data_IF_129107466058
#
_entry.id   IF_129107466058
#
_cell.length_a   1.000
_cell.length_b   1.000
_cell.length_c   1.000
_cell.angle_alpha   90.00
_cell.angle_beta   90.00
_cell.angle_gamma   90.00
#
_symmetry.space_group_name_H-M   'P 1'
#
loop_
_entity.id
_entity.type
_entity.pdbx_description
1 polymer ?
#
# COMPACT_ATOMS: atom_id res chain seq x y z
N UNK A 1 28.90 11.86 22.02
CA UNK A 1 27.98 12.59 21.17
C UNK A 1 27.11 11.37 20.38
N UNK A 2 25.72 10.96 20.80
CA UNK A 2 25.15 9.64 20.46
C UNK A 2 23.90 9.99 19.43
N UNK A 3 23.92 9.79 18.04
CA UNK A 3 22.97 9.61 17.70
C UNK A 3 21.73 8.85 17.39
N UNK A 4 20.28 9.31 17.07
CA UNK A 4 19.17 9.07 16.95
C UNK A 4 19.12 8.48 15.88
N UNK A 5 19.53 7.16 15.45
CA UNK A 5 18.91 6.56 14.07
C UNK A 5 17.72 5.75 14.26
N UNK A 6 16.37 6.74 13.64
CA UNK A 6 15.29 6.37 13.03
C UNK A 6 15.41 5.77 11.85
N UNK A 7 14.86 4.08 11.96
CA UNK A 7 14.85 3.25 10.64
C UNK A 7 13.19 3.47 10.57
N UNK A 8 12.51 3.93 9.87
CA UNK A 8 11.37 3.58 9.17
C UNK A 8 10.78 2.57 8.00
N UNK A 9 10.53 1.48 8.21
CA UNK A 9 10.20 0.33 7.41
C UNK A 9 8.58 0.41 7.83
N UNK A 10 8.22 0.78 7.09
CA UNK A 10 6.37 0.86 7.14
C UNK A 10 5.98 -0.67 7.20
N UNK A 11 5.88 -1.79 7.63
CA UNK A 11 5.43 -2.97 8.45
C UNK A 11 5.42 -2.36 9.53
N UNK A 12 6.53 -2.43 10.17
CA UNK A 12 7.02 -2.34 11.64
C UNK A 12 7.69 -1.42 12.61
N UNK A 13 6.23 -0.40 13.16
CA UNK A 13 7.14 0.32 14.05
C UNK A 13 7.97 0.20 15.45
N UNK A 14 9.01 -0.89 14.98
CA UNK A 14 9.99 -1.52 16.38
C UNK A 14 10.50 0.02 17.03
N UNK A 15 10.14 0.09 17.91
CA UNK A 15 10.58 1.23 18.97
C UNK A 15 12.09 0.55 19.37
N UNK A 16 12.90 0.76 19.34
CA UNK A 16 14.73 0.16 19.57
C UNK A 16 14.67 1.45 20.80
N UNK A 17 14.55 1.07 22.18
CA UNK A 17 15.18 1.84 23.85
C UNK A 17 16.42 1.74 23.31
N UNK A 18 17.48 2.71 23.26
CA UNK A 18 18.99 2.71 23.84
C UNK A 18 18.84 3.38 25.27
N UNK A 19 19.20 2.41 26.55
CA UNK A 19 19.25 3.13 27.76
C UNK A 19 21.02 3.54 28.14
N UNK A 20 20.73 5.03 28.91
CA UNK A 20 21.89 4.87 29.36
C UNK A 20 22.67 4.04 30.35
N UNK A 21 24.14 4.14 30.02
CA UNK A 21 25.22 3.00 30.87
C UNK A 21 24.71 3.32 32.06
N UNK A 22 24.51 2.90 33.14
CA UNK A 22 24.72 3.05 34.57
C UNK A 22 23.46 2.96 35.21
N UNK A 23 22.01 2.45 34.83
CA UNK A 23 21.30 2.93 35.66
C UNK A 23 20.33 1.07 35.82
N UNK A 24 20.15 0.94 37.24
CA UNK A 24 19.66 -0.13 37.75
C UNK A 24 18.81 -0.92 37.25
N UNK A 25 19.28 -2.14 36.94
CA UNK A 25 18.02 -3.25 35.94
C UNK A 25 16.27 -2.92 36.81
N UNK A 26 16.13 -2.96 37.79
CA UNK A 26 15.14 -2.68 38.58
C UNK A 26 14.13 -1.59 38.56
N UNK A 27 14.75 -0.75 37.75
CA UNK A 27 14.27 1.01 37.26
C UNK A 27 13.88 0.70 36.07
N UNK A 28 14.76 -0.01 34.79
CA UNK A 28 14.48 0.07 33.64
C UNK A 28 12.86 -0.24 32.90
N UNK A 29 12.72 -1.73 33.20
CA UNK A 29 11.53 -1.95 33.01
C UNK A 29 9.98 -1.35 33.27
N UNK A 30 10.37 -0.54 34.56
CA UNK A 30 8.79 0.81 34.66
C UNK A 30 9.33 1.67 33.60
N UNK A 31 10.51 2.21 33.66
CA UNK A 31 10.83 3.49 32.67
C UNK A 31 10.08 2.69 31.07
N UNK A 32 10.56 1.80 30.78
CA UNK A 32 10.54 0.89 29.58
C UNK A 32 8.82 1.39 28.76
N UNK A 33 7.69 0.60 29.85
CA UNK A 33 6.80 1.05 30.44
C UNK A 33 6.12 1.96 29.92
N UNK A 34 6.70 3.00 30.79
CA UNK A 34 6.31 4.97 30.96
C UNK A 34 6.45 4.96 29.44
N UNK A 35 7.71 5.16 28.95
CA UNK A 35 7.87 5.58 27.40
C UNK A 35 6.99 5.13 26.55
N UNK A 36 6.86 3.42 26.47
CA UNK A 36 5.99 2.81 25.29
C UNK A 36 4.55 3.19 25.52
N UNK A 37 4.13 3.45 26.48
CA UNK A 37 2.55 4.31 26.72
C UNK A 37 2.59 5.75 25.85
N UNK A 38 3.45 6.33 26.28
CA UNK A 38 3.51 7.70 25.59
C UNK A 38 3.74 7.73 24.07
N UNK A 39 5.02 6.85 24.00
CA UNK A 39 4.86 6.60 22.20
C UNK A 39 3.62 5.74 21.81
N UNK A 40 2.89 5.33 22.28
CA UNK A 40 1.51 4.73 21.46
C UNK A 40 0.58 5.40 21.50
N UNK A 41 0.53 6.13 22.74
CA UNK A 41 -0.83 7.55 22.70
C UNK A 41 -0.33 8.82 21.58
N UNK A 42 0.71 8.97 21.48
CA UNK A 42 1.42 9.69 20.13
C UNK A 42 1.39 9.49 18.81
N UNK A 43 1.28 7.52 18.58
CA UNK A 43 1.18 7.49 17.66
C UNK A 43 -0.24 7.31 17.16
N UNK A 44 -1.15 6.53 18.62
CA UNK A 44 -2.39 7.06 18.21
C UNK A 44 -3.06 8.58 17.70
N UNK A 45 -2.48 9.60 18.30
CA UNK A 45 -2.80 10.87 18.16
C UNK A 45 -2.35 11.14 16.56
N UNK A 46 -1.02 10.81 16.17
CA UNK A 46 -0.69 10.73 14.47
C UNK A 46 -2.08 10.25 13.88
N UNK A 47 -2.23 8.92 14.23
CA UNK A 47 -3.14 8.28 13.32
C UNK A 47 -4.50 9.01 13.33
N UNK A 48 -4.58 9.46 14.35
CA UNK A 48 -6.01 9.72 14.71
C UNK A 48 -6.09 11.72 13.24
N UNK A 49 -5.22 12.14 13.64
CA UNK A 49 -5.01 13.43 12.71
C UNK A 49 -4.84 13.00 11.34
N UNK A 50 -4.45 11.65 11.02
CA UNK A 50 -3.99 11.36 9.38
C UNK A 50 -5.47 10.70 8.73
N UNK A 51 -5.99 10.12 9.94
CA UNK A 51 -7.11 9.17 9.54
C UNK A 51 -8.50 9.54 9.90
N UNK A 52 -8.40 10.76 11.18
CA UNK A 52 -9.68 11.04 11.61
C UNK A 52 -10.59 9.88 12.79
N UNK A 53 -9.50 8.85 13.20
CA UNK A 53 -10.14 8.04 14.52
C UNK A 53 -8.65 6.99 14.65
N UNK A 54 -8.89 6.70 15.82
CA UNK A 54 -7.55 6.12 16.07
C UNK A 54 -7.71 4.07 15.63
N UNK A 55 -6.65 3.51 14.65
CA UNK A 55 -7.05 2.57 14.41
C UNK A 55 -6.46 1.23 15.44
N UNK A 56 -7.52 0.20 15.47
CA UNK A 56 -7.26 -0.88 16.47
C UNK A 56 -5.44 -1.31 16.14
N UNK A 57 -4.92 -1.51 17.34
CA UNK A 57 -3.31 -1.85 17.40
C UNK A 57 -2.98 -3.31 18.29
N UNK A 58 -2.45 -3.78 17.64
CA UNK A 58 -2.11 -5.23 19.00
C UNK A 58 -0.68 -4.88 19.65
N UNK A 59 -0.66 -5.09 21.05
CA UNK A 59 0.67 -4.83 21.89
C UNK A 59 1.38 -6.28 22.25
N UNK A 60 2.50 -6.07 21.94
CA UNK A 60 3.59 -7.46 22.72
C UNK A 60 4.52 -7.14 23.46
N UNK A 61 4.81 -7.71 24.62
CA UNK A 61 5.33 -7.72 25.28
C UNK A 61 6.87 -8.85 25.58
N UNK A 62 7.36 -8.62 25.45
CA UNK A 62 8.64 -9.52 25.21
C UNK A 62 8.28 -10.63 24.46
N UNK A 63 7.45 -10.56 23.32
CA UNK A 63 6.89 -11.69 22.04
C UNK A 63 5.41 -12.22 23.00
N UNK A 64 5.14 -11.43 23.74
CA UNK A 64 3.82 -12.03 24.62
C UNK A 64 2.58 -11.17 23.99
N UNK A 65 1.39 -11.45 23.17
CA UNK A 65 0.31 -11.01 22.84
C UNK A 65 -0.63 -10.59 24.24
N UNK A 66 -1.03 -9.23 24.11
CA UNK A 66 -1.80 -8.56 25.07
C UNK A 66 -1.42 -8.41 26.50
N UNK A 67 -0.11 -8.60 26.90
CA UNK A 67 0.45 -8.64 28.03
C UNK A 67 0.77 -7.17 28.58
N UNK A 68 0.26 -7.31 29.97
CA UNK A 68 0.78 -5.66 30.34
C UNK A 68 1.99 -5.16 30.13
N UNK A 69 2.50 -3.85 30.27
CA UNK A 69 3.00 -3.15 29.55
C UNK A 69 4.18 -2.83 30.77
N UNK A 70 3.95 -3.01 32.10
CA UNK A 70 4.38 -3.29 33.20
C UNK A 70 5.17 -4.57 33.17
N UNK A 71 4.93 -5.95 32.87
CA UNK A 71 4.84 -7.00 32.69
C UNK A 71 6.44 -7.20 31.80
N UNK A 72 7.43 -6.04 31.05
CA UNK A 72 8.13 -6.20 30.11
C UNK A 72 9.53 -6.58 31.50
N UNK A 73 10.59 -6.81 30.89
CA UNK A 73 11.79 -7.53 31.48
C UNK A 73 12.60 -6.11 31.57
N UNK A 74 13.77 -5.77 32.40
CA UNK A 74 14.87 -4.71 32.68
C UNK A 74 14.97 -4.38 30.69
N UNK A 75 15.67 -5.56 30.11
CA UNK A 75 16.16 -5.35 28.98
C UNK A 75 15.51 -6.16 27.85
N UNK A 76 13.90 -6.33 27.80
CA UNK A 76 12.43 -6.34 27.27
C UNK A 76 12.27 -5.78 26.05
N UNK A 77 11.48 -6.09 25.40
CA UNK A 77 11.40 -5.04 23.89
C UNK A 77 9.62 -5.26 24.36
N UNK A 78 8.89 -3.63 23.93
CA UNK A 78 7.64 -3.56 23.66
C UNK A 78 7.04 -3.34 22.16
N UNK A 79 6.27 -4.08 21.83
CA UNK A 79 6.01 -3.78 20.16
C UNK A 79 4.25 -3.53 19.98
N UNK A 80 4.26 -2.16 19.29
CA UNK A 80 3.21 -2.03 19.37
C UNK A 80 2.33 -2.39 17.90
N UNK A 81 1.53 -2.89 17.20
CA UNK A 81 1.40 -2.96 15.70
C UNK A 81 0.13 -2.28 15.50
N UNK A 82 -0.41 -1.76 14.14
CA UNK A 82 -1.32 -0.42 14.19
C UNK A 82 -1.68 -1.18 12.51
N UNK A 83 -2.89 -1.74 12.26
CA UNK A 83 -2.77 -2.04 11.34
C UNK A 83 -3.59 -0.91 10.30
N UNK A 84 -2.91 -0.33 9.73
CA UNK A 84 -2.91 0.56 9.10
C UNK A 84 -3.17 0.86 7.63
N UNK A 85 -3.03 -0.44 6.75
CA UNK A 85 -2.92 -0.90 5.19
C UNK A 85 -4.14 -1.15 5.33
N UNK A 86 -5.06 -1.68 5.98
CA UNK A 86 -6.76 -2.24 5.50
C UNK A 86 -7.40 -1.26 5.69
N UNK A 87 -7.53 0.06 6.15
CA UNK A 87 -8.02 1.37 6.66
C UNK A 87 -7.95 1.87 5.07
N UNK A 88 -6.67 1.67 4.48
CA UNK A 88 -6.02 2.57 3.29
C UNK A 88 -6.96 1.61 2.37
N UNK A 89 -6.94 0.48 2.57
CA UNK A 89 -7.50 -0.21 1.57
C UNK A 89 -9.14 0.07 1.15
N UNK A 90 -9.85 -0.09 2.27
CA UNK A 90 -11.04 0.23 2.26
C UNK A 90 -11.35 1.81 2.05
N UNK A 91 -10.58 2.75 2.80
CA UNK A 91 -10.65 4.46 1.72
C UNK A 91 -10.43 4.63 0.86
N UNK A 92 -9.71 3.80 -0.10
CA UNK A 92 -9.42 3.85 -1.56
C UNK A 92 -10.85 3.55 -2.11
N UNK A 93 -10.71 2.06 -1.89
CA UNK A 93 -12.16 1.65 -2.32
C UNK A 93 -13.26 2.19 -2.75
N UNK A 94 -13.41 3.14 -1.24
CA UNK A 94 -15.06 4.02 -1.09
C UNK A 94 -14.69 4.89 -1.70
N UNK A 95 -13.32 5.83 -1.98
CA UNK A 95 -13.35 7.08 -2.66
C UNK A 95 -13.88 6.66 -4.18
N UNK A 96 -13.04 5.21 -4.82
CA UNK A 96 -13.50 5.18 -5.93
C UNK A 96 -14.85 5.04 -6.36
N UNK A 97 -15.78 4.19 -5.59
CA UNK A 97 -17.17 4.33 -5.70
C UNK A 97 -17.65 5.91 -5.90
N UNK A 98 -17.72 6.97 -4.45
CA UNK A 98 -17.64 8.05 -4.49
C UNK A 98 -17.25 9.04 -5.70
N UNK A 99 -16.55 8.99 -6.32
CA UNK A 99 -15.55 9.54 -7.54
C UNK A 99 -15.96 8.96 -8.67
N UNK A 100 -16.88 7.68 -8.75
CA UNK A 100 -17.30 7.31 -10.19
C UNK A 100 -18.04 7.88 -10.60
N UNK A 101 -17.81 8.14 -12.13
CA UNK A 101 -19.46 8.61 -12.76
C UNK A 101 -20.45 7.67 -12.58
N UNK A 102 -22.05 8.07 -12.56
CA UNK A 102 -23.36 7.32 -13.02
C UNK A 102 -23.98 7.17 -14.01
N UNK A 103 -23.64 6.26 -14.81
CA UNK A 103 -25.12 5.83 -15.86
C UNK A 103 -25.63 5.06 -15.48
N UNK A 104 -24.90 4.14 -15.64
CA UNK A 104 -25.92 2.75 -15.51
C UNK A 104 -25.39 2.02 -13.71
N UNK A 105 -24.09 2.56 -13.06
CA UNK A 105 -23.00 1.90 -12.34
C UNK A 105 -21.98 0.57 -12.16
N UNK A 106 -22.46 0.52 -13.58
CA UNK A 106 -20.73 -0.65 -14.15
C UNK A 106 -19.87 -0.30 -13.61
N UNK A 107 -19.44 1.12 -13.93
CA UNK A 107 -17.73 1.36 -13.44
C UNK A 107 -17.45 1.51 -12.06
N UNK A 108 -18.83 1.96 -11.07
CA UNK A 108 -18.26 2.08 -9.67
C UNK A 108 -18.43 0.50 -8.84
N UNK A 109 -19.32 -0.03 -9.85
CA UNK A 109 -19.16 -1.83 -9.29
C UNK A 109 -17.95 -2.71 -9.90
N UNK A 110 -17.04 -1.94 -10.80
CA UNK A 110 -15.98 -2.89 -11.50
C UNK A 110 -14.74 -2.35 -11.10
N UNK A 111 -14.50 -1.81 -9.69
CA UNK A 111 -13.34 -1.53 -9.45
C UNK A 111 -13.17 -2.84 -8.27
N UNK A 112 -11.55 -3.42 -9.33
CA UNK A 112 -10.95 -4.76 -8.36
C UNK A 112 -9.47 -4.26 -7.42
N UNK A 113 -9.28 -5.37 -6.63
CA UNK A 113 -8.20 -4.71 -5.83
C UNK A 113 -7.38 -6.35 -5.25
N UNK A 114 -5.82 -5.92 -6.03
CA UNK A 114 -5.15 -7.10 -5.79
C UNK A 114 -4.20 -6.79 -5.08
N UNK A 115 -3.62 -8.45 -4.43
CA UNK A 115 -1.85 -8.21 -3.64
C UNK A 115 -1.13 -8.92 -4.49
N UNK A 116 0.01 -8.59 -5.02
CA UNK A 116 0.55 -9.25 -5.97
C UNK A 116 -0.15 -10.16 -6.61
N UNK A 117 -1.03 -9.51 -7.48
CA UNK A 117 -1.70 -10.18 -8.65
C UNK A 117 -2.79 -11.05 -8.35
N UNK A 118 -2.59 -11.44 -6.88
CA UNK A 118 -4.15 -12.28 -6.72
C UNK A 118 -4.88 -11.01 -6.52
N UNK A 119 -6.27 -11.52 -7.02
CA UNK A 119 -7.65 -10.79 -6.92
C UNK A 119 -8.39 -10.83 -5.65
N UNK A 120 -8.43 -9.70 -4.18
CA UNK A 120 -8.84 -10.10 -2.75
C UNK A 120 -9.53 -8.66 -2.92
N UNK A 121 -10.94 -9.30 -1.25
CA UNK A 121 -11.40 -8.02 -1.47
C UNK A 121 -10.84 -7.00 -0.84
N UNK A 122 -11.41 -5.55 -1.01
CA UNK A 122 -10.65 -4.39 -0.30
C UNK A 122 -11.36 -4.32 1.05
N UNK A 123 -12.40 -4.70 1.56
CA UNK A 123 -12.82 -4.72 2.56
C UNK A 123 -12.58 -5.97 3.62
N UNK A 124 -11.87 -6.68 3.25
CA UNK A 124 -12.32 -8.10 3.79
C UNK A 124 -10.70 -8.06 4.57
N UNK A 125 -9.97 -9.34 5.06
CA UNK A 125 -8.88 -9.47 5.66
C UNK A 125 -7.97 -9.46 4.16
N UNK A 126 -6.72 -8.50 4.00
CA UNK A 126 -6.35 -8.61 3.04
C UNK A 126 -4.66 -9.43 3.22
N UNK A 127 -4.35 -9.95 2.80
CA UNK A 127 -2.57 -10.73 2.65
C UNK A 127 -1.79 -9.58 2.54
N UNK A 128 -0.69 -9.89 3.59
CA UNK A 128 0.94 -9.43 3.28
C UNK A 128 1.16 -9.27 1.69
N UNK A 129 1.79 -8.35 0.99
CA UNK A 129 2.09 -8.74 -0.45
C UNK A 129 2.91 -7.01 -0.47
N UNK A 130 4.15 -7.68 -1.48
CA UNK A 130 4.58 -6.63 -1.48
C UNK A 130 3.75 -5.45 -2.91
N UNK A 131 3.21 -5.89 -3.61
CA UNK A 131 1.92 -4.56 -4.19
C UNK A 131 1.18 -5.13 -3.95
N UNK A 132 -0.05 -3.51 -3.67
CA UNK A 132 -1.57 -3.95 -3.88
C UNK A 132 -1.93 -2.90 -5.08
N UNK A 133 -2.39 -3.25 -5.61
CA UNK A 133 -3.17 -2.38 -6.94
C UNK A 133 -5.14 -2.62 -6.43
N UNK A 134 -5.20 -1.43 -6.97
CA UNK A 134 -6.57 -1.18 -7.34
C UNK A 134 -6.78 -1.14 -8.78
N UNK A 135 -7.81 -1.59 -9.61
CA UNK A 135 -7.49 -1.17 -11.24
C UNK A 135 -9.56 -1.15 -11.68
N UNK A 136 -9.51 -0.60 -12.44
CA UNK A 136 -10.91 -0.89 -13.02
C UNK A 136 -10.81 -1.77 -14.57
N UNK A 137 -11.57 -2.60 -13.92
CA UNK A 137 -11.55 -3.89 -15.42
C UNK A 137 -12.94 -3.50 -16.50
N UNK A 138 -13.38 -2.50 -16.41
CA UNK A 138 -14.14 -1.64 -17.69
C UNK A 138 -13.08 -1.45 -18.86
N UNK A 139 -13.93 -1.78 -20.00
CA UNK A 139 -13.35 -1.88 -21.21
C UNK A 139 -13.14 -0.27 -21.27
N UNK A 140 -14.06 0.68 -21.02
CA UNK A 140 -14.09 2.12 -21.15
C UNK A 140 -13.66 3.53 -20.37
N UNK A 141 -12.67 2.48 -19.27
CA UNK A 141 -12.53 2.65 -18.13
C UNK A 141 -11.22 3.98 -18.24
N UNK A 142 -10.36 3.99 -19.27
CA UNK A 142 -9.40 4.44 -19.60
C UNK A 142 -10.34 6.17 -20.48
N UNK A 143 -11.08 5.81 -21.53
CA UNK A 143 -12.07 6.92 -21.46
C UNK A 143 -12.25 8.22 -20.41
N UNK A 144 -12.50 7.31 -19.04
CA UNK A 144 -13.18 8.46 -18.29
C UNK A 144 -12.16 8.86 -17.79
N UNK A 145 -10.85 8.12 -17.39
CA UNK A 145 -9.56 8.33 -17.10
C UNK A 145 -8.83 9.87 -17.72
N UNK A 146 -9.18 10.06 -18.79
CA UNK A 146 -8.82 11.15 -20.38
C UNK A 146 -9.51 12.02 -20.19
N UNK A 147 -10.73 12.30 -18.92
CA UNK A 147 -11.61 13.34 -18.95
C UNK A 147 -12.78 13.39 -20.22
N UNK A 148 -12.72 12.24 -20.89
CA UNK A 148 -13.73 12.02 -21.77
C UNK A 148 -15.58 11.88 -21.14
N UNK A 149 -15.56 12.07 -20.06
CA UNK A 149 -17.24 11.95 -18.80
C UNK A 149 -17.12 13.41 -18.35
N UNK A 150 -17.71 14.18 -18.68
CA UNK A 150 -18.04 15.11 -18.05
C UNK A 150 -18.13 15.15 -16.49
N UNK A 151 -18.18 14.07 -15.83
CA UNK A 151 -18.59 13.57 -14.95
C UNK A 151 -17.36 13.32 -14.07
N UNK A 152 -15.79 13.47 -14.57
CA UNK A 152 -14.95 12.92 -14.25
C UNK A 152 -13.70 13.59 -14.82
N UNK A 153 -13.55 15.04 -15.23
CA UNK A 153 -12.80 15.45 -15.96
C UNK A 153 -11.36 15.11 -15.87
N UNK A 154 -11.00 15.11 -14.64
CA UNK A 154 -9.51 14.50 -13.90
C UNK A 154 -9.22 13.40 -13.97
N UNK A 155 -10.51 12.25 -14.65
CA UNK A 155 -10.19 10.86 -14.02
C UNK A 155 -10.52 11.01 -13.02
N UNK A 156 -10.33 9.40 -12.22
CA UNK A 156 -11.35 8.75 -11.30
C UNK A 156 -9.96 8.68 -10.42
N UNK A 157 -9.03 7.73 -11.02
CA UNK A 157 -8.24 6.57 -10.35
C UNK A 157 -6.81 7.83 -10.55
N UNK A 158 -6.28 8.95 -10.95
CA UNK A 158 -5.68 9.67 -10.58
C UNK A 158 -6.04 10.81 -9.41
N UNK A 159 -7.39 11.44 -9.34
CA UNK A 159 -7.74 11.99 -8.38
C UNK A 159 -7.63 11.54 -7.58
N UNK A 160 -8.27 10.20 -7.08
CA UNK A 160 -8.23 9.08 -5.89
C UNK A 160 -6.76 9.12 -5.62
N UNK A 161 -5.66 8.84 -6.06
CA UNK A 161 -4.32 8.62 -6.09
C UNK A 161 -3.85 9.87 -5.62
N UNK A 162 -3.99 11.03 -5.83
CA UNK A 162 -3.95 12.23 -4.96
C UNK A 162 -4.40 12.59 -4.07
N UNK A 163 -5.50 11.95 -3.99
CA UNK A 163 -6.01 12.32 -2.61
C UNK A 163 -5.82 11.38 -0.91
N UNK A 164 -5.70 10.08 -1.62
CA UNK A 164 -4.45 8.56 -1.08
C UNK A 164 -3.71 9.61 -0.74
N UNK A 165 -2.50 9.76 -1.74
CA UNK A 165 -1.32 10.26 -1.09
C UNK A 165 -1.09 11.35 -0.06
N UNK A 166 -2.27 12.26 0.20
CA UNK A 166 -2.13 13.18 0.52
C UNK A 166 -2.80 12.87 1.80
N UNK A 167 -3.18 11.86 2.11
CA UNK A 167 -3.95 11.32 3.30
C UNK A 167 -2.93 10.43 4.03
N UNK A 168 -2.60 9.21 3.14
CA UNK A 168 -1.53 8.01 3.20
C UNK A 168 -0.02 8.20 3.10
N UNK A 169 -0.15 9.08 2.64
CA UNK A 169 1.80 9.05 2.30
C UNK A 169 3.04 8.52 2.79
N UNK A 170 2.61 8.61 4.22
CA UNK A 170 3.18 8.65 5.53
C UNK A 170 3.24 7.10 5.78
N UNK A 171 2.35 6.40 5.30
CA UNK A 171 1.81 5.08 5.41
C UNK A 171 2.22 4.33 4.07
N UNK A 172 1.91 4.37 3.25
CA UNK A 172 2.59 3.41 1.73
C UNK A 172 3.00 4.48 0.32
N UNK A 173 3.79 3.80 0.33
CA UNK A 173 3.93 4.14 -1.26
C UNK A 173 2.88 4.42 -2.23
N UNK A 174 2.13 5.46 -2.71
CA UNK A 174 1.04 5.53 -3.43
C UNK A 174 1.05 5.86 -4.67
N UNK A 175 0.92 5.08 -5.92
CA UNK A 175 1.13 5.89 -7.13
C UNK A 175 0.08 5.59 -8.22
N UNK A 176 -0.40 6.63 -9.28
CA UNK A 176 -1.59 6.65 -10.27
C UNK A 176 -0.62 6.10 -11.61
N UNK A 177 -1.54 4.80 -11.95
CA UNK A 177 -0.36 4.16 -13.24
C UNK A 177 -1.63 3.79 -14.14
N UNK A 178 -0.69 3.19 -15.17
CA UNK A 178 -1.55 2.35 -16.46
C UNK A 178 -0.86 0.84 -16.18
N UNK A 179 -2.14 -0.29 -15.78
CA UNK A 179 -1.79 -1.93 -15.88
C UNK A 179 -3.11 -2.34 -16.18
N UNK A 180 -1.98 -3.92 -17.13
CA UNK A 180 -2.73 -4.50 -18.05
C UNK A 180 -3.64 -6.00 -17.21
N UNK A 181 -4.52 -5.74 -17.15
CA UNK A 181 -5.42 -7.47 -16.71
C UNK A 181 -5.35 -8.22 -17.53
N UNK A 182 -4.87 -9.61 -16.96
CA UNK A 182 -5.04 -10.64 -17.78
C UNK A 182 -5.56 -11.61 -16.80
N UNK A 183 -6.25 -12.73 -17.13
CA UNK A 183 -7.53 -13.61 -16.29
C UNK A 183 -6.75 -13.79 -15.13
N UNK A 184 -6.99 -14.01 -14.48
CA UNK A 184 -6.97 -14.20 -13.21
C UNK A 184 -5.83 -13.59 -11.98
N UNK A 185 -5.25 -12.19 -12.64
CA UNK A 185 -4.14 -11.30 -12.23
C UNK A 185 -3.65 -10.18 -12.64
N UNK A 186 -2.68 -9.79 -12.06
CA UNK A 186 -1.88 -8.43 -12.71
C UNK A 186 -0.41 -8.74 -13.27
N UNK A 187 -0.16 -8.48 -14.62
CA UNK A 187 0.95 -8.99 -14.89
C UNK A 187 2.05 -8.03 -14.47
N UNK A 188 3.51 -8.24 -13.66
CA UNK A 188 4.11 -7.12 -13.54
C UNK A 188 4.89 -7.27 -15.00
N UNK A 189 5.40 -5.84 -15.01
CA UNK A 189 6.08 -5.90 -16.36
C UNK A 189 7.51 -6.70 -16.47
N UNK A 190 7.24 -8.18 -16.89
CA UNK A 190 8.57 -9.13 -17.54
C UNK A 190 8.91 -8.22 -18.91
N UNK A 191 9.67 -7.96 -19.08
CA UNK A 191 10.33 -7.01 -20.60
C UNK A 191 10.94 -8.29 -21.03
N UNK A 192 9.67 -9.11 -21.80
CA UNK A 192 10.11 -10.93 -22.56
C UNK A 192 10.01 -9.81 -23.89
N UNK A 193 11.33 -9.36 -24.09
CA UNK A 193 11.48 -9.25 -25.95
C UNK A 193 11.53 -10.53 -26.32
N UNK A 194 10.35 -10.65 -27.32
CA UNK A 194 10.76 -11.72 -28.18
C UNK A 194 11.58 -11.53 -29.32
N UNK A 195 12.52 -12.92 -29.20
CA UNK A 195 13.66 -13.00 -29.97
C UNK A 195 13.67 -13.42 -31.22
N UNK A 196 14.53 -13.12 -32.61
CA UNK A 196 13.74 -13.69 -33.62
C UNK A 196 15.07 -14.16 -34.24
N UNK A 197 15.32 -14.71 -35.16
CA UNK A 197 17.17 -14.97 -35.55
C UNK A 197 16.90 -14.65 -36.95
N UNK A 198 17.58 -13.80 -37.31
CA UNK A 198 18.53 -13.10 -38.73
C UNK A 198 18.42 -14.47 -39.87
N UNK A 199 18.89 -13.72 -41.00
CA UNK A 199 19.22 -15.25 -41.92
C UNK A 199 20.62 -15.32 -41.60
N UNK A 200 21.24 -15.15 -40.84
CA UNK A 200 22.55 -15.66 -40.24
C UNK A 200 22.84 -16.71 -39.05
N UNK A 201 21.41 -16.83 -38.27
CA UNK A 201 21.31 -17.41 -36.97
C UNK A 201 21.32 -16.71 -36.16
N UNK A 202 21.42 -15.25 -36.13
CA UNK A 202 21.63 -14.59 -35.08
C UNK A 202 20.67 -14.15 -34.19
N UNK A 203 20.54 -14.15 -32.66
CA UNK A 203 19.35 -13.22 -32.80
C UNK A 203 19.41 -12.00 -32.62
N UNK A 204 18.00 -11.86 -32.71
CA UNK A 204 17.73 -10.16 -32.84
C UNK A 204 16.46 -9.63 -32.64
N UNK A 205 16.45 -8.39 -31.87
CA UNK A 205 15.05 -8.41 -31.14
C UNK A 205 14.44 -8.35 -32.96
N UNK A 206 13.03 -8.48 -32.37
CA UNK A 206 12.07 -8.68 -33.65
C UNK A 206 10.93 -7.40 -34.00
N UNK A 207 11.66 -6.48 -35.33
CA UNK A 207 11.69 -5.96 -35.50
C UNK A 207 10.19 -5.60 -36.43
N UNK A 208 9.02 -5.24 -35.27
CA UNK A 208 7.65 -5.01 -35.88
C UNK A 208 6.54 -5.24 -35.43
N UNK A 209 6.55 -6.99 -34.86
CA UNK A 209 6.00 -7.66 -34.12
C UNK A 209 5.75 -6.63 -32.66
N UNK A 210 6.69 -6.17 -32.23
CA UNK A 210 6.62 -5.58 -31.00
C UNK A 210 6.06 -4.30 -31.01
N UNK A 211 5.64 -3.74 -31.73
CA UNK A 211 5.16 -2.50 -32.36
C UNK A 211 3.57 -2.75 -31.86
N UNK A 212 3.04 -3.58 -32.88
CA UNK A 212 1.52 -3.75 -32.90
C UNK A 212 1.43 -4.58 -31.52
N UNK A 213 2.07 -5.28 -31.12
CA UNK A 213 1.64 -5.83 -29.45
C UNK A 213 1.79 -4.83 -28.16
N UNK A 214 2.90 -4.09 -28.50
CA UNK A 214 3.05 -2.72 -27.33
C UNK A 214 1.83 -2.05 -27.41
N UNK A 215 1.26 -1.69 -28.97
CA UNK A 215 0.13 -0.74 -29.07
C UNK A 215 -1.19 -1.43 -28.74
N UNK A 216 -1.39 -2.65 -29.17
CA UNK A 216 -2.53 -3.98 -28.32
C UNK A 216 -2.68 -3.58 -26.41
N UNK A 217 -1.45 -3.83 -26.44
CA UNK A 217 -1.17 -3.72 -25.08
C UNK A 217 -1.61 -2.74 -24.11
N UNK A 218 -0.73 -1.62 -24.73
CA UNK A 218 -0.98 -0.36 -24.44
C UNK A 218 -2.42 0.18 -24.53
N UNK A 219 -3.40 -0.36 -25.39
CA UNK A 219 -4.97 -0.11 -25.76
C UNK A 219 -5.00 -0.84 -24.62
N UNK A 220 -4.81 -2.14 -23.98
CA UNK A 220 -5.81 -2.72 -22.55
C UNK A 220 -5.47 -2.66 -21.25
N UNK A 221 -4.66 -1.84 -21.41
CA UNK A 221 -3.89 -1.00 -19.95
C UNK A 221 -5.30 -0.27 -19.66
N UNK A 222 -5.42 -0.40 -18.14
CA UNK A 222 -6.67 0.26 -17.65
C UNK A 222 -6.01 0.75 -16.30
N UNK A 223 -6.62 2.62 -16.07
CA UNK A 223 -6.07 3.16 -14.92
C UNK A 223 -6.22 2.03 -13.74
N UNK A 224 -5.05 2.43 -12.86
CA UNK A 224 -4.94 1.85 -11.63
C UNK A 224 -3.67 2.84 -10.61
N UNK A 225 -4.43 2.32 -9.08
CA UNK A 225 -3.43 2.98 -8.12
C UNK A 225 -2.99 1.78 -7.76
N UNK A 226 -1.24 1.95 -7.74
CA UNK A 226 -0.66 0.96 -7.01
C UNK A 226 0.08 1.90 -5.74
N UNK A 227 0.03 0.47 -4.53
CA UNK A 227 0.26 0.77 -3.33
C UNK A 227 1.44 -0.45 -3.03
N UNK A 228 2.63 0.41 -2.74
CA UNK A 228 3.83 -0.29 -2.62
C UNK A 228 4.09 0.04 -0.97
N UNK A 229 4.50 -1.43 -0.08
CA UNK A 229 4.63 -0.96 1.16
C UNK A 229 6.12 -0.50 1.19
N UNK A 230 6.39 0.13 1.78
CA UNK A 230 7.39 1.09 1.76
C UNK A 230 8.63 0.09 3.26
#
# INVERSE_FOLDING_TARGET
MAHVTTKIEPIERSILLAIRDGEPAAERGPRLASYARQAIAEAQEVNRRAIGRVPPHETFVDGRQGAPLESVRPDGVIVAEFELLGELFAWIGEMLVNNSPVLTGDYAASHAFFADGVAVDAGGTVPAAEEYVFLNVQPYARKIERGLSPQAPDGVYESVALMARRRFGNVASIRFSFRSFQEGGIVPYAGTASVSRDSRGRYKAAAGADRAVRLRERDTRQPAIVIAVR
#
